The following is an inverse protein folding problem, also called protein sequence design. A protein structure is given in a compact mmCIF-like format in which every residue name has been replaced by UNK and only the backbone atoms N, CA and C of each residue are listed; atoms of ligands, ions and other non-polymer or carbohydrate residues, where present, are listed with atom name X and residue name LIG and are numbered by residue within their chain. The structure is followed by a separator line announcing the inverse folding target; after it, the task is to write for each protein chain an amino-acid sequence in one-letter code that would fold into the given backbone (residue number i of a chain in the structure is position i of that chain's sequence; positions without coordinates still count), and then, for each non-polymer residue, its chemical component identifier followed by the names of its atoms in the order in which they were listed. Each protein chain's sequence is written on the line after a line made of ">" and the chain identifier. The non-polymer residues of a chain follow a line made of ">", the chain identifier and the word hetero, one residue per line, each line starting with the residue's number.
data_IF_909978074206
#
_entry.id   IF_909978074206
#
_cell.length_a   1.000
_cell.length_b   1.000
_cell.length_c   1.000
_cell.angle_alpha   90.00
_cell.angle_beta   90.00
_cell.angle_gamma   90.00
#
_symmetry.space_group_name_H-M   'P 1'
#
loop_
_entity.id
_entity.type
_entity.pdbx_description
1 polymer ?
#
# COMPACT_ATOMS: atom_id res chain seq x y z
N UNK A 1 1.88 12.08 -20.43
CA UNK A 1 2.65 11.95 -18.93
C UNK A 1 2.15 13.09 -18.26
N UNK A 2 2.12 14.00 -18.51
CA UNK A 2 1.24 15.69 -17.81
C UNK A 2 0.28 14.75 -17.57
N UNK A 3 -0.61 13.83 -18.54
CA UNK A 3 -2.08 13.38 -18.04
C UNK A 3 -1.91 12.64 -16.93
N UNK A 4 -1.23 11.74 -17.13
CA UNK A 4 -1.00 10.66 -15.81
C UNK A 4 -0.81 11.57 -14.63
N UNK A 5 -0.12 12.78 -14.48
CA UNK A 5 0.48 13.01 -13.42
C UNK A 5 -1.01 14.07 -13.24
N UNK A 6 -1.65 15.01 -13.78
CA UNK A 6 -2.74 15.97 -13.58
C UNK A 6 -4.18 14.81 -12.77
N UNK A 7 -4.28 13.48 -13.73
CA UNK A 7 -5.22 12.48 -13.26
C UNK A 7 -4.94 12.04 -11.68
N UNK A 8 -3.38 11.49 -11.78
CA UNK A 8 -3.12 10.24 -10.02
C UNK A 8 -2.51 11.37 -9.18
N UNK A 9 -1.89 12.68 -9.26
CA UNK A 9 -1.12 13.43 -8.42
C UNK A 9 -1.76 13.16 -6.92
N UNK A 10 -2.46 13.84 -6.85
CA UNK A 10 -3.77 14.16 -6.23
C UNK A 10 -3.79 13.15 -4.99
N UNK A 11 -4.38 11.91 -5.52
CA UNK A 11 -4.61 11.23 -4.92
C UNK A 11 -3.35 10.02 -4.50
N UNK A 12 -2.59 10.02 -5.35
CA UNK A 12 -1.09 9.54 -5.12
C UNK A 12 -0.36 10.07 -3.83
N UNK A 13 -0.54 11.67 -3.75
CA UNK A 13 -0.40 12.40 -2.67
C UNK A 13 -0.89 12.46 -1.19
N UNK A 14 -1.97 12.04 -1.30
CA UNK A 14 -3.09 12.03 -0.35
C UNK A 14 -2.25 10.08 0.22
N UNK A 15 -2.10 9.26 -0.80
CA UNK A 15 -1.76 8.17 -0.07
C UNK A 15 -0.22 8.05 0.38
N UNK A 16 0.57 8.62 -0.44
CA UNK A 16 1.72 8.47 0.45
C UNK A 16 1.80 9.35 1.66
N UNK A 17 1.35 10.55 1.75
CA UNK A 17 0.97 10.80 3.23
C UNK A 17 0.67 10.11 4.26
N UNK A 18 -0.17 8.99 3.90
CA UNK A 18 -0.89 8.37 4.90
C UNK A 18 0.45 6.65 5.13
N UNK A 19 1.75 6.47 3.80
CA UNK A 19 2.31 5.44 3.89
C UNK A 19 3.27 5.99 4.96
N UNK A 20 3.33 7.52 4.80
CA UNK A 20 4.87 7.80 5.55
C UNK A 20 4.20 8.69 7.27
N UNK A 21 3.11 7.97 7.70
CA UNK A 21 2.60 8.37 8.57
C UNK A 21 2.30 9.89 9.06
N UNK A 22 2.03 10.92 7.56
CA UNK A 22 2.16 12.19 8.26
C UNK A 22 2.89 12.92 7.51
N UNK A 23 4.48 12.19 7.58
CA UNK A 23 5.46 13.11 7.25
C UNK A 23 5.25 14.06 5.53
N UNK A 24 5.03 15.01 5.63
CA UNK A 24 5.32 15.72 4.37
C UNK A 24 5.94 15.39 3.04
N UNK A 25 6.97 15.81 3.80
CA UNK A 25 8.37 16.15 3.20
C UNK A 25 8.56 14.44 2.13
N UNK A 26 8.67 13.61 3.54
CA UNK A 26 8.92 12.31 2.57
C UNK A 26 8.13 11.75 1.60
N UNK A 27 6.50 12.02 2.27
CA UNK A 27 5.17 11.89 1.13
C UNK A 27 5.78 12.35 0.02
N UNK A 28 5.98 13.86 -0.27
CA UNK A 28 6.95 14.70 -1.78
C UNK A 28 7.84 13.57 -1.79
N UNK A 29 8.56 13.52 -1.41
CA UNK A 29 9.80 12.34 -2.19
C UNK A 29 9.44 10.95 -2.28
N UNK A 30 8.14 10.72 -2.25
CA UNK A 30 7.72 9.32 -2.55
C UNK A 30 6.49 9.79 -3.67
N UNK A 31 6.23 10.59 -3.89
CA UNK A 31 5.57 11.09 -5.48
C UNK A 31 6.66 11.43 -6.34
N UNK A 32 7.55 12.14 -5.99
CA UNK A 32 8.37 12.13 -6.91
C UNK A 32 9.07 11.18 -7.54
N UNK A 33 9.62 10.28 -7.27
CA UNK A 33 10.21 9.03 -7.21
C UNK A 33 9.30 8.12 -8.33
N UNK A 34 8.03 8.28 -7.54
CA UNK A 34 6.53 7.38 -8.05
C UNK A 34 6.56 7.50 -9.73
N UNK A 35 6.33 8.95 -9.60
CA UNK A 35 6.39 9.44 -10.88
C UNK A 35 7.44 9.60 -11.78
N UNK A 36 8.62 9.49 -11.48
CA UNK A 36 10.03 9.40 -12.08
C UNK A 36 10.32 7.86 -12.50
N UNK A 37 9.96 7.09 -11.92
CA UNK A 37 9.72 5.43 -12.06
C UNK A 37 8.45 5.32 -13.33
N UNK A 38 7.95 5.76 -13.26
CA UNK A 38 6.65 5.84 -14.55
C UNK A 38 6.86 6.82 -15.68
N UNK A 39 7.44 7.79 -15.47
CA UNK A 39 8.52 8.24 -16.65
C UNK A 39 9.71 7.52 -17.34
N UNK A 40 10.32 6.45 -16.65
CA UNK A 40 11.59 5.86 -17.10
C UNK A 40 11.01 4.89 -18.04
N UNK A 41 9.60 4.19 -17.36
CA UNK A 41 8.93 2.56 -18.28
C UNK A 41 7.74 2.97 -18.31
N UNK A 42 7.49 3.86 -19.72
CA UNK A 42 6.40 3.97 -20.47
C UNK A 42 5.97 3.24 -21.04
N UNK A 43 6.54 2.42 -21.22
CA UNK A 43 5.83 0.69 -21.91
C UNK A 43 5.69 -0.16 -20.96
N UNK A 44 5.61 0.33 -19.86
CA UNK A 44 4.41 -1.37 -18.48
C UNK A 44 3.19 -1.00 -19.40
N UNK A 45 3.25 -2.46 -19.13
CA UNK A 45 2.04 -2.56 -19.35
C UNK A 45 0.29 -1.98 -18.79
N UNK A 46 0.91 -1.89 -17.25
CA UNK A 46 -0.30 -1.05 -16.44
C UNK A 46 -0.26 0.40 -17.42
N UNK A 47 0.34 1.35 -18.32
CA UNK A 47 0.00 2.48 -18.88
C UNK A 47 -0.66 2.42 -20.25
N UNK A 48 -0.36 1.20 -20.83
CA UNK A 48 -1.14 0.52 -22.27
C UNK A 48 -2.26 -0.32 -22.19
N UNK A 49 -2.76 -0.90 -20.73
CA UNK A 49 -3.83 -1.14 -20.37
C UNK A 49 -5.03 -0.47 -20.70
N UNK A 50 -6.15 -1.01 -21.01
CA UNK A 50 -7.68 -0.53 -21.00
C UNK A 50 -8.30 -0.83 -19.63
N UNK A 51 -7.38 -1.12 -18.88
CA UNK A 51 -8.17 -1.31 -17.65
C UNK A 51 -8.30 -0.50 -16.89
N UNK A 52 -9.40 0.04 -16.48
CA UNK A 52 -9.52 1.15 -15.49
C UNK A 52 -9.21 1.20 -13.98
N UNK A 53 -7.99 1.89 -13.84
CA UNK A 53 -7.42 1.76 -12.83
C UNK A 53 -5.80 1.06 -12.75
N UNK A 54 -5.54 0.36 -13.59
CA UNK A 54 -4.05 -0.13 -14.17
C UNK A 54 -2.75 0.42 -13.69
N UNK A 55 -2.98 1.54 -14.17
CA UNK A 55 -1.90 2.94 -14.13
C UNK A 55 -2.32 3.14 -12.27
N UNK A 56 -3.03 3.47 -11.95
CA UNK A 56 -3.30 4.18 -10.16
C UNK A 56 -2.45 2.68 -9.74
N UNK A 57 -2.91 1.31 -9.71
CA UNK A 57 -2.46 0.23 -8.81
C UNK A 57 -1.33 0.27 -9.20
N UNK A 58 -0.55 0.06 -10.53
CA UNK A 58 0.74 0.52 -10.71
C UNK A 58 1.82 1.62 -9.51
N UNK A 59 1.12 2.53 -10.11
CA UNK A 59 1.09 4.16 -8.82
C UNK A 59 1.85 3.23 -7.15
N UNK A 60 0.37 2.91 -6.97
CA UNK A 60 0.61 2.85 -5.39
C UNK A 60 1.18 1.62 -5.10
N UNK A 61 1.29 0.76 -6.33
CA UNK A 61 2.33 -0.37 -6.06
C UNK A 61 4.09 -0.19 -5.36
N UNK A 62 4.39 0.97 -6.22
CA UNK A 62 5.58 1.61 -6.45
C UNK A 62 6.11 2.17 -5.59
N UNK A 63 4.86 3.39 -5.19
CA UNK A 63 5.08 4.53 -3.77
C UNK A 63 5.22 3.52 -2.47
N UNK A 64 4.47 2.44 -2.42
CA UNK A 64 4.63 1.42 -1.22
C UNK A 64 5.91 0.93 -1.61
N UNK A 65 6.21 0.33 -2.12
CA UNK A 65 7.85 -0.27 -2.35
C UNK A 65 8.55 0.80 -1.97
N UNK A 66 9.10 2.08 -2.35
CA UNK A 66 10.12 3.60 -2.10
C UNK A 66 10.00 3.16 -0.27
N UNK A 67 8.58 3.46 -0.43
CA UNK A 67 8.31 3.83 1.85
C UNK A 67 8.97 2.56 2.26
N UNK A 68 9.10 1.07 1.69
CA UNK A 68 9.26 -0.03 2.24
C UNK A 68 10.56 0.20 2.19
N UNK A 69 11.22 0.25 1.38
CA UNK A 69 12.65 -0.23 0.84
C UNK A 69 13.57 1.34 1.65
N UNK A 70 12.58 2.70 2.22
CA UNK A 70 13.40 3.40 2.81
C UNK A 70 13.32 3.42 4.25
N UNK A 71 12.60 2.86 4.68
CA UNK A 71 12.21 2.00 5.90
C UNK A 71 13.26 1.11 6.24
N UNK A 72 13.51 0.31 5.46
CA UNK A 72 14.51 -0.71 5.86
C UNK A 72 15.84 -0.59 5.97
N UNK A 73 16.21 0.77 4.73
CA UNK A 73 17.77 1.31 4.70
C UNK A 73 17.67 1.95 6.16
N UNK A 74 16.75 2.45 6.40
CA UNK A 74 16.37 3.34 7.87
C UNK A 74 16.83 2.39 8.95
N UNK A 75 16.19 0.80 8.95
CA UNK A 75 15.91 -0.03 10.39
C UNK A 75 17.69 -0.73 10.16
N UNK A 76 18.22 -0.38 8.82
CA UNK A 76 19.69 -1.28 9.35
C UNK A 76 20.90 -0.09 9.52
N UNK A 77 20.09 0.74 10.00
CA UNK A 77 20.83 1.55 11.48
C UNK A 77 20.80 1.63 12.50
N UNK A 78 21.40 0.77 13.44
CA UNK A 78 20.55 0.39 14.71
C UNK A 78 20.49 1.21 15.77
N UNK A 79 21.31 2.90 15.76
CA UNK A 79 21.20 3.64 16.90
C UNK A 79 20.18 4.62 16.73
N UNK A 80 18.80 4.36 16.52
CA UNK A 80 17.68 5.21 16.48
C UNK A 80 16.45 4.42 16.90
N UNK A 81 16.46 3.11 17.21
CA UNK A 81 15.46 2.32 17.36
C UNK A 81 14.40 1.88 18.22
N UNK A 82 14.67 3.04 19.37
CA UNK A 82 13.87 3.36 20.39
C UNK A 82 13.24 4.92 20.70
N UNK A 83 13.11 5.43 19.42
CA UNK A 83 12.55 6.84 20.09
C UNK A 83 11.57 7.03 18.12
N UNK A 84 10.32 6.98 19.06
CA UNK A 84 9.23 7.04 18.33
C UNK A 84 8.45 5.91 17.31
N UNK A 85 7.86 5.71 18.06
CA UNK A 85 6.42 5.36 17.40
C UNK A 85 5.74 6.46 16.87
N UNK A 86 5.35 6.57 15.82
CA UNK A 86 4.60 7.99 15.68
C UNK A 86 3.00 7.41 16.34
N UNK A 87 2.88 8.01 17.47
CA UNK A 87 1.68 8.31 17.49
C UNK A 87 0.56 8.86 16.24
N UNK A 88 0.03 8.61 15.62
CA UNK A 88 -0.83 8.62 14.53
C UNK A 88 -1.57 10.36 14.95
N UNK A 89 -1.06 10.99 13.99
CA UNK A 89 -0.88 12.79 13.82
C UNK A 89 -2.51 12.81 13.74
N UNK A 90 -2.93 13.50 14.45
CA UNK A 90 -4.69 13.57 14.87
C UNK A 90 -5.45 14.08 13.31
N UNK A 91 -6.03 13.13 12.82
CA UNK A 91 -7.40 13.39 12.28
C UNK A 91 -8.16 13.10 13.87
N UNK A 92 -9.51 13.52 13.54
CA UNK A 92 -10.84 13.07 14.63
C UNK A 92 -10.52 11.88 14.63
N UNK A 93 -10.25 11.74 15.98
CA UNK A 93 -9.61 10.31 16.31
C UNK A 93 -11.09 9.18 16.35
N UNK A 94 -11.84 9.43 16.56
CA UNK A 94 -13.55 8.74 16.70
C UNK A 94 -13.33 8.12 14.92
N UNK A 95 -12.84 9.14 13.71
CA UNK A 95 -13.01 8.44 12.07
C UNK A 95 -12.39 7.54 11.95
N UNK A 96 -10.65 7.72 12.56
CA UNK A 96 -9.56 6.75 11.83
C UNK A 96 -9.73 5.78 13.07
N UNK A 97 -10.80 5.64 14.01
CA UNK A 97 -10.87 4.24 15.01
C UNK A 97 -12.57 3.49 14.42
N UNK A 98 -13.00 4.25 13.81
CA UNK A 98 -14.38 3.34 13.25
C UNK A 98 -13.56 3.20 11.55
N UNK A 99 -12.58 3.51 11.28
CA UNK A 99 -12.31 3.09 9.83
C UNK A 99 -11.18 1.95 9.71
N UNK A 100 -10.53 1.93 10.91
CA UNK A 100 -9.62 0.80 11.64
C UNK A 100 -10.44 -0.51 11.80
N UNK A 101 -12.06 -0.27 12.98
CA UNK A 101 -12.43 -1.52 13.21
C UNK A 101 -13.14 -1.87 11.94
N UNK A 102 -13.65 -0.91 10.68
CA UNK A 102 -14.38 -1.52 10.01
C UNK A 102 -13.10 -2.40 8.58
N UNK A 103 -12.26 -1.85 8.60
CA UNK A 103 -11.00 -2.56 7.89
C UNK A 103 -10.41 -4.29 8.64
N UNK A 104 -10.75 -4.10 10.18
CA UNK A 104 -10.82 -5.56 11.21
C UNK A 104 -11.55 -6.52 10.94
N UNK A 105 -12.86 -5.91 11.14
CA UNK A 105 -13.96 -6.71 10.47
C UNK A 105 -14.09 -7.30 9.02
N UNK A 106 -13.99 -6.72 7.96
CA UNK A 106 -13.45 -7.21 6.55
C UNK A 106 -12.60 -8.12 6.72
N UNK A 107 -11.38 -7.93 6.87
CA UNK A 107 -10.38 -9.11 6.97
C UNK A 107 -10.76 -10.22 7.89
N UNK A 108 -12.06 -10.42 8.96
CA UNK A 108 -11.96 -11.25 9.17
C UNK A 108 -13.06 -12.11 8.43
N UNK A 109 -13.81 -11.70 7.69
CA UNK A 109 -14.43 -12.22 6.75
C UNK A 109 -13.72 -13.13 5.59
N UNK A 110 -12.30 -12.37 5.26
CA UNK A 110 -11.79 -13.13 4.30
C UNK A 110 -11.19 -14.41 4.96
N UNK A 111 -10.65 -15.70 3.45
CA UNK A 111 -10.04 -17.00 4.26
C UNK A 111 -9.40 -16.27 5.07
N UNK A 112 -8.65 -17.41 6.02
CA UNK A 112 -7.15 -17.27 6.43
C UNK A 112 -6.40 -16.95 5.66
N UNK A 113 -6.25 -18.12 4.24
CA UNK A 113 -4.52 -17.96 3.22
C UNK A 113 -4.56 -16.69 2.73
N UNK A 114 -5.61 -15.50 2.93
CA UNK A 114 -6.31 -14.42 2.23
C UNK A 114 -5.80 -13.12 3.17
N UNK A 115 -6.12 -13.46 4.24
CA UNK A 115 -6.10 -12.57 5.79
C UNK A 115 -4.34 -12.53 5.71
N UNK A 116 -3.73 -13.91 5.68
CA UNK A 116 -2.65 -14.10 6.47
C UNK A 116 -1.52 -13.29 5.42
N UNK A 117 -1.77 -13.41 3.85
CA UNK A 117 -0.93 -12.58 2.91
C UNK A 117 -1.00 -11.17 3.07
N UNK A 118 -2.51 -10.35 3.59
CA UNK A 118 -2.62 -9.54 3.46
C UNK A 118 -2.16 -8.84 5.14
N UNK A 119 -1.67 -9.42 5.30
CA UNK A 119 -1.20 -9.15 7.14
C UNK A 119 0.00 -8.79 6.76
N UNK A 120 1.12 -10.10 6.06
CA UNK A 120 2.50 -10.36 6.11
C UNK A 120 2.58 -8.90 4.60
N UNK A 121 1.53 -8.80 3.99
CA UNK A 121 2.71 -7.65 3.12
C UNK A 121 1.88 -6.28 3.61
N UNK A 122 0.67 -6.21 3.84
CA UNK A 122 0.29 -4.47 4.60
C UNK A 122 0.72 -4.08 5.64
N UNK A 123 0.01 -4.97 6.65
CA UNK A 123 0.20 -4.73 8.38
C UNK A 123 2.16 -5.01 8.62
N UNK A 124 2.66 -6.40 8.43
CA UNK A 124 4.18 -6.13 8.49
C UNK A 124 5.14 -5.17 7.92
N UNK A 125 4.45 -4.64 6.53
CA UNK A 125 5.25 -4.68 5.43
C UNK A 125 6.56 -5.48 4.80
N UNK A 126 6.52 -6.55 4.82
CA UNK A 126 6.75 -7.73 4.20
C UNK A 126 6.69 -7.41 2.39
N UNK A 127 7.85 -7.87 2.34
CA UNK A 127 8.25 -7.98 0.77
C UNK A 127 7.68 -9.65 0.39
N UNK A 128 7.44 -9.53 -1.06
CA UNK A 128 6.72 -10.35 -1.96
C UNK A 128 8.23 -12.18 -1.12
N UNK A 129 8.91 -11.44 -1.23
CA UNK A 129 9.96 -12.99 -0.67
C UNK A 129 9.99 -13.09 -0.05
N UNK A 130 9.92 -12.50 1.51
CA UNK A 130 9.86 -12.55 3.04
C UNK A 130 8.69 -13.30 2.91
N UNK A 131 7.04 -12.58 2.56
CA UNK A 131 6.06 -12.99 2.78
C UNK A 131 6.31 -14.68 2.05
N UNK A 132 6.49 -14.88 1.16
CA UNK A 132 6.62 -15.88 0.94
C UNK A 132 7.44 -17.14 1.61
N UNK A 133 8.49 -16.44 2.26
CA UNK A 133 9.54 -17.30 3.24
C UNK A 133 8.50 -17.44 4.58
N UNK A 134 7.64 -16.79 5.19
CA UNK A 134 7.26 -16.70 6.57
C UNK A 134 5.52 -17.74 6.23
N UNK A 135 5.30 -17.81 4.77
CA UNK A 135 4.00 -18.61 5.19
C UNK A 135 4.39 -19.44 4.21
N UNK A 136 5.63 -20.16 3.85
CA UNK A 136 5.65 -20.84 3.47
C UNK A 136 5.03 -21.44 1.73
N UNK A 137 5.28 -20.27 0.67
CA UNK A 137 4.37 -21.07 -0.19
C UNK A 137 4.98 -20.01 -1.17
N UNK A 138 4.71 -20.54 -2.41
CA UNK A 138 5.68 -19.57 -3.62
C UNK A 138 5.41 -18.31 -3.67
N UNK A 139 6.81 -17.30 -4.57
CA UNK A 139 6.26 -15.63 -4.78
C UNK A 139 5.39 -15.56 -5.64
N UNK A 140 4.98 -16.77 -6.70
CA UNK A 140 4.01 -16.62 -7.56
C UNK A 140 2.54 -16.76 -6.71
N UNK A 141 2.29 -17.48 -5.85
CA UNK A 141 1.59 -17.74 -4.85
C UNK A 141 0.99 -16.65 -4.31
N UNK A 142 1.84 -15.78 -3.43
CA UNK A 142 1.52 -14.77 -2.72
C UNK A 142 1.43 -13.35 -4.03
N UNK A 143 1.85 -13.25 -4.95
CA UNK A 143 1.17 -12.14 -5.75
C UNK A 143 0.11 -13.01 -5.82
N UNK A 144 -0.21 -13.50 -6.49
CA UNK A 144 -1.94 -14.15 -6.68
C UNK A 144 -2.48 -14.13 -5.63
N UNK A 145 -2.28 -14.62 -4.44
CA UNK A 145 -3.43 -14.59 -3.31
C UNK A 145 -3.54 -13.17 -2.93
N UNK A 146 -2.69 -12.47 -3.03
CA UNK A 146 -2.92 -10.93 -2.45
C UNK A 146 -3.84 -10.20 -3.76
N UNK A 147 -3.51 -10.26 -4.97
CA UNK A 147 -4.70 -9.93 -5.81
C UNK A 147 -5.90 -10.63 -5.40
N UNK A 148 -6.32 -11.80 -5.21
CA UNK A 148 -8.01 -11.98 -4.91
C UNK A 148 -7.96 -11.70 -3.57
N UNK A 149 -6.98 -11.91 -2.54
CA UNK A 149 -7.66 -11.51 -1.46
C UNK A 149 -7.89 -9.94 -1.07
N UNK A 150 -6.87 -8.56 -2.01
CA UNK A 150 -7.41 -7.47 -2.34
C UNK A 150 -8.87 -7.60 -2.64
N UNK A 151 -9.62 -8.38 -4.08
CA UNK A 151 -11.01 -8.40 -4.60
C UNK A 151 -12.02 -8.76 -3.04
N UNK A 152 -11.43 -9.82 -2.73
CA UNK A 152 -12.36 -10.37 -1.98
C UNK A 152 -12.94 -9.54 -0.34
N UNK A 153 -11.54 -8.49 -0.08
CA UNK A 153 -11.50 -7.31 1.20
C UNK A 153 -12.68 -6.46 0.34
N UNK A 154 -12.27 -6.09 -1.05
CA UNK A 154 -13.35 -4.42 -1.42
C UNK A 154 -14.59 -5.12 -1.24
N UNK A 155 -14.80 -6.11 -1.89
CA UNK A 155 -16.21 -6.82 -1.38
C UNK A 155 -16.88 -6.92 -0.29
N UNK A 156 -16.28 -7.32 0.72
CA UNK A 156 -16.27 -7.02 2.14
C UNK A 156 -16.80 -5.93 2.54
N UNK A 157 -15.74 -5.38 2.27
CA UNK A 157 -16.07 -3.59 2.24
C UNK A 157 -17.16 -2.91 2.00
N UNK A 158 -17.94 -3.20 0.65
CA UNK A 158 -18.75 -2.43 -0.24
C UNK A 158 -19.92 -3.20 1.01
N UNK A 159 -19.60 -5.03 0.95
CA UNK A 159 -21.01 -4.90 1.98
C UNK A 159 -21.81 -4.35 2.96
N UNK A 160 -20.46 -4.05 3.94
CA UNK A 160 -20.62 -3.34 4.67
C UNK A 160 -20.98 -1.86 5.03
N UNK A 161 -21.07 -1.61 3.42
CA UNK A 161 -21.51 -0.06 3.47
C UNK A 161 -20.84 0.86 3.07
N UNK A 162 -19.31 0.27 2.98
CA UNK A 162 -18.14 1.50 2.80
C UNK A 162 -18.00 1.32 1.15
N UNK A 163 -18.49 2.57 0.95
CA UNK A 163 -18.85 3.06 -0.65
C UNK A 163 -17.75 3.75 -0.90
N UNK A 164 -16.86 3.59 -1.60
CA UNK A 164 -15.89 4.22 -2.53
C UNK A 164 -16.72 5.22 -3.71
#
# INVERSE_FOLDING_TARGET
>A
MRALHDEHAAALWAFAVRLTGGDRQAAEDVVQETLLRAWRNPNSPAFSSEQAGAARGWLYTVARRIVIDEWRARSVRPERLFADIPETPGGDGTDALVESRLVADALLRLSPEHRSVLVEMFYRRSSVRETAQRLQIAEGTVKSRTHYALRALRLALSEMGVTQ
#
